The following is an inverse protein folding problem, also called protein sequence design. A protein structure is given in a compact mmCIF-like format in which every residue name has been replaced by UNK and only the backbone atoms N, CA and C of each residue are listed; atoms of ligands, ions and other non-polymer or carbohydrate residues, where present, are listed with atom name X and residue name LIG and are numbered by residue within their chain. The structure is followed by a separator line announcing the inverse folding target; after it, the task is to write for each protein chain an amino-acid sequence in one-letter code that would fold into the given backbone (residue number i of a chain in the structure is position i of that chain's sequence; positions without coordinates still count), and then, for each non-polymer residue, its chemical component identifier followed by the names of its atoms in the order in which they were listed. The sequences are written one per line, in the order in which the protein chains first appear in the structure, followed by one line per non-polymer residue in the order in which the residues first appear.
data_IF_579586706248
#
_entry.id   IF_579586706248
#
_cell.length_a   1.000
_cell.length_b   1.000
_cell.length_c   1.000
_cell.angle_alpha   90.00
_cell.angle_beta   90.00
_cell.angle_gamma   90.00
#
_symmetry.space_group_name_H-M   'P 1'
#
loop_
_entity.id
_entity.type
_entity.pdbx_description
1 polymer ?
#
# COMPACT_ATOMS: atom_id res chain seq x y z
N UNK A 1 -8.05 -8.48 17.12
CA UNK A 1 -7.80 -6.98 16.11
C UNK A 1 -8.11 -7.65 14.91
N UNK A 2 -9.01 -7.55 14.43
CA UNK A 2 -9.38 -8.00 12.70
C UNK A 2 -8.12 -7.12 11.99
N UNK A 3 -7.45 -7.43 10.76
CA UNK A 3 -6.88 -6.81 10.09
C UNK A 3 -7.09 -5.44 8.94
N UNK A 4 -8.20 -5.46 9.18
CA UNK A 4 -8.52 -4.35 8.35
C UNK A 4 -8.81 -3.34 9.62
N UNK A 5 -9.18 -3.31 10.95
CA UNK A 5 -8.98 -2.65 12.21
C UNK A 5 -7.55 -1.87 12.64
N UNK A 6 -6.67 -2.91 12.32
CA UNK A 6 -5.45 -2.65 12.48
C UNK A 6 -4.62 -1.71 11.51
N UNK A 7 -5.42 -1.96 10.31
CA UNK A 7 -5.07 -0.78 9.25
C UNK A 7 -5.15 0.21 9.37
N UNK A 8 -6.50 0.90 9.60
CA UNK A 8 -6.98 2.02 9.56
C UNK A 8 -7.13 2.95 10.94
N UNK A 9 -6.56 1.77 12.37
CA UNK A 9 -6.26 2.53 13.29
C UNK A 9 -4.84 2.75 13.70
N UNK A 10 -3.90 1.73 13.10
CA UNK A 10 -2.38 2.11 13.10
C UNK A 10 -1.78 2.83 11.29
N UNK A 11 -2.12 2.74 10.62
CA UNK A 11 -1.63 2.98 8.88
C UNK A 11 -2.36 3.92 8.13
N UNK A 12 -3.93 3.69 8.31
CA UNK A 12 -4.74 4.51 7.11
C UNK A 12 -5.47 5.87 8.46
N UNK A 13 -4.51 6.08 9.57
CA UNK A 13 -4.97 6.88 10.42
C UNK A 13 -4.58 8.24 9.95
N UNK A 14 -5.49 9.38 10.03
CA UNK A 14 -5.97 10.48 9.07
C UNK A 14 -4.74 10.83 8.00
N UNK A 15 -5.38 9.44 7.03
CA UNK A 15 -5.08 9.53 5.65
C UNK A 15 -6.73 9.68 4.84
N UNK A 16 -6.85 10.30 3.82
CA UNK A 16 -7.68 10.35 2.86
C UNK A 16 -7.94 9.21 2.15
N UNK A 17 -9.19 8.38 2.30
CA UNK A 17 -9.48 7.17 1.01
C UNK A 17 -10.06 7.61 -0.10
N UNK A 18 -9.12 8.07 -1.34
CA UNK A 18 -9.29 8.00 -2.60
C UNK A 18 -10.49 7.19 -3.29
N UNK A 19 -10.33 6.55 -3.09
CA UNK A 19 -11.54 5.59 -3.60
C UNK A 19 -12.86 6.21 -3.56
N UNK A 20 -13.33 6.55 -4.61
CA UNK A 20 -14.54 7.02 -5.05
C UNK A 20 -15.91 5.86 -5.94
N UNK A 21 -15.52 4.99 -5.28
CA UNK A 21 -16.22 3.90 -5.68
C UNK A 21 -15.69 3.44 -7.54
N UNK A 22 -14.41 3.79 -7.78
CA UNK A 22 -13.98 3.41 -9.29
C UNK A 22 -13.33 1.82 -8.45
N UNK A 23 -12.80 1.73 -7.22
CA UNK A 23 -12.77 0.06 -6.84
C UNK A 23 -13.34 -0.59 -6.44
N UNK A 24 -12.67 -1.76 -5.88
CA UNK A 24 -13.93 -2.79 -5.07
C UNK A 24 -14.13 -2.28 -3.61
N UNK A 25 -15.36 -2.41 -2.45
CA UNK A 25 -15.27 -1.94 -1.22
C UNK A 25 -14.28 -2.82 -0.70
N UNK A 26 -13.64 -2.03 0.26
CA UNK A 26 -12.88 -2.11 1.10
C UNK A 26 -10.86 -2.36 0.60
N UNK A 27 -10.80 -1.47 -0.67
CA UNK A 27 -9.68 -1.30 -1.13
C UNK A 27 -9.35 0.32 -1.03
N UNK A 28 -8.50 0.94 -0.43
CA UNK A 28 -8.22 1.65 -0.27
C UNK A 28 -7.04 2.85 -1.36
N UNK A 29 -7.29 3.84 -1.81
CA UNK A 29 -6.38 4.41 -2.36
C UNK A 29 -5.83 5.19 -2.07
N UNK A 30 -4.79 5.92 -2.11
CA UNK A 30 -4.55 7.00 -1.35
C UNK A 30 -3.25 7.84 -2.10
N UNK A 31 -3.64 9.01 -2.23
CA UNK A 31 -2.35 10.15 -3.07
C UNK A 31 -0.71 9.62 -2.80
N UNK A 32 -0.10 10.01 -3.48
CA UNK A 32 1.03 10.08 -3.97
C UNK A 32 1.76 10.18 -2.17
N UNK A 33 1.80 11.24 -1.55
CA UNK A 33 2.59 11.51 -0.33
C UNK A 33 1.58 11.10 0.73
N UNK A 34 0.57 10.75 0.77
CA UNK A 34 -0.20 9.98 1.72
C UNK A 34 0.25 8.46 1.69
N UNK A 35 -0.14 7.73 0.82
CA UNK A 35 1.34 6.68 0.19
C UNK A 35 2.51 6.15 0.83
N UNK A 36 3.41 7.22 0.78
CA UNK A 36 4.37 7.49 1.37
C UNK A 36 4.41 7.11 2.75
N UNK A 37 3.86 7.86 3.38
CA UNK A 37 3.26 7.73 4.79
C UNK A 37 2.79 6.50 5.20
N UNK A 38 1.79 5.79 4.25
CA UNK A 38 1.45 4.32 4.44
C UNK A 38 2.66 3.19 4.78
N UNK A 39 3.27 3.52 3.72
CA UNK A 39 4.80 2.55 3.40
C UNK A 39 5.82 2.81 4.78
N UNK A 40 5.88 4.21 5.21
CA UNK A 40 6.81 4.27 6.19
C UNK A 40 6.30 3.78 7.65
N UNK A 41 4.91 3.61 7.63
CA UNK A 41 4.46 2.68 8.83
C UNK A 41 4.33 1.62 8.68
N UNK A 42 3.93 1.12 7.33
CA UNK A 42 4.07 -0.20 7.17
C UNK A 42 5.91 -1.21 7.67
N UNK A 43 6.50 -0.45 7.26
CA UNK A 43 7.67 -0.58 7.93
C UNK A 43 8.13 -0.58 9.15
N UNK A 44 7.42 0.58 9.65
CA UNK A 44 7.82 0.55 11.30
C UNK A 44 6.66 -0.53 11.66
N UNK A 45 5.50 -0.94 11.19
CA UNK A 45 5.37 -2.19 12.12
C UNK A 45 5.38 -3.36 11.73
N UNK A 46 6.71 -3.51 10.69
CA UNK A 46 6.73 -4.79 10.02
C UNK A 46 5.73 -5.43 9.21
N UNK A 47 5.32 -4.87 8.78
CA UNK A 47 3.75 -4.99 8.06
C UNK A 47 4.45 -6.09 6.82
N UNK A 48 3.91 -7.11 6.28
CA UNK A 48 3.93 -8.08 4.89
C UNK A 48 3.22 -7.06 3.66
N UNK A 49 3.62 -5.81 2.99
CA UNK A 49 3.13 -5.56 1.45
C UNK A 49 3.47 -6.54 0.76
N UNK A 50 2.27 -7.40 -0.29
CA UNK A 50 2.97 -7.88 -1.25
C UNK A 50 2.84 -7.63 -2.26
N UNK A 51 1.35 -6.62 -2.76
CA UNK A 51 1.28 -5.82 -4.25
C UNK A 51 1.31 -4.55 -4.02
N UNK A 52 2.19 -3.68 -5.17
CA UNK A 52 2.07 -2.42 -4.93
C UNK A 52 0.76 -2.04 -6.26
N UNK A 53 -0.59 -1.82 -6.19
CA UNK A 53 -1.00 -1.10 -7.69
C UNK A 53 -1.59 -0.13 -7.71
N UNK A 54 -0.63 0.82 -8.67
CA UNK A 54 -0.90 2.14 -8.87
C UNK A 54 -2.64 2.27 -9.83
N UNK A 55 -3.18 3.46 -9.75
CA UNK A 55 -4.37 3.39 -10.34
C UNK A 55 -4.36 5.12 -11.08
N UNK A 56 -4.90 4.92 -12.33
CA UNK A 56 -5.02 6.36 -12.59
C UNK A 56 -6.56 6.15 -13.80
N UNK A 57 -6.99 7.34 -13.90
CA UNK A 57 -8.30 7.86 -14.56
C UNK A 57 -8.22 6.69 -16.15
N UNK A 58 -6.48 7.58 -16.82
CA UNK A 58 -6.22 7.18 -18.07
C UNK A 58 -5.82 6.65 -18.60
N UNK A 59 -5.07 5.59 -17.99
CA UNK A 59 -4.38 4.59 -18.15
C UNK A 59 -3.74 3.73 -17.11
N UNK A 60 -3.89 2.26 -17.51
CA UNK A 60 -4.27 0.62 -16.72
C UNK A 60 -3.13 0.41 -16.28
N UNK A 61 -3.04 0.46 -15.02
CA UNK A 61 -1.38 0.18 -14.57
C UNK A 61 -1.45 -1.88 -14.14
N UNK A 62 -0.54 -2.25 -14.45
CA UNK A 62 -0.18 -3.44 -13.70
C UNK A 62 0.08 -3.39 -12.26
N UNK A 63 -0.24 -4.39 -11.48
CA UNK A 63 -0.16 -4.12 -10.00
C UNK A 63 1.46 -4.93 -9.79
N UNK A 64 2.41 -4.34 -9.04
CA UNK A 64 3.85 -5.04 -9.11
C UNK A 64 3.45 -5.63 -7.65
N UNK A 65 4.28 -7.35 -7.55
CA UNK A 65 4.24 -8.25 -6.76
C UNK A 65 5.61 -7.88 -6.12
N UNK A 66 5.86 -8.08 -4.65
CA UNK A 66 6.89 -8.51 -3.80
C UNK A 66 7.93 -9.63 -4.87
N UNK A 67 7.18 -10.72 -5.62
CA UNK A 67 7.54 -12.08 -5.99
C UNK A 67 8.23 -11.76 -7.10
N UNK A 68 7.69 -10.70 -8.35
CA UNK A 68 8.27 -10.04 -9.06
C UNK A 68 9.83 -9.44 -9.04
N UNK A 69 10.22 -8.81 -8.33
CA UNK A 69 11.34 -8.63 -7.34
C UNK A 69 12.12 -9.78 -7.18
N UNK A 70 11.86 -10.56 -6.32
CA UNK A 70 12.21 -12.16 -5.85
C UNK A 70 12.56 -11.60 -4.35
N UNK A 71 12.30 -10.73 -3.44
CA UNK A 71 11.69 -10.04 -2.35
C UNK A 71 10.91 -10.59 -1.51
N UNK A 72 11.31 -10.68 -0.09
CA UNK A 72 9.97 -11.24 0.72
C UNK A 72 9.28 -9.83 1.10
N UNK A 73 7.69 -10.40 1.37
CA UNK A 73 6.88 -9.11 1.41
C UNK A 73 7.39 -8.04 2.38
N UNK A 74 7.74 -8.55 3.40
CA UNK A 74 8.34 -7.51 4.43
C UNK A 74 9.51 -6.76 3.94
N UNK A 75 10.06 -6.89 2.94
CA UNK A 75 11.42 -6.06 2.95
C UNK A 75 10.78 -5.14 2.54
N UNK A 76 11.25 -3.53 2.95
CA UNK A 76 11.32 -2.42 2.90
C UNK A 76 11.43 -1.72 1.54
N UNK A 77 12.63 -2.44 1.13
CA UNK A 77 13.74 -1.70 0.11
C UNK A 77 12.99 -2.13 -1.74
N UNK A 78 11.84 -3.56 -1.52
CA UNK A 78 10.96 -3.40 -2.73
C UNK A 78 9.95 -2.72 -2.47
N UNK A 79 9.06 -1.86 -2.12
CA UNK A 79 8.01 -1.41 -1.53
C UNK A 79 8.38 0.18 -2.14
N UNK A 80 9.68 0.23 -1.31
CA UNK A 80 10.06 1.80 -1.79
C UNK A 80 10.50 1.97 -3.02
N UNK A 81 11.45 1.16 -3.54
CA UNK A 81 12.02 1.12 -4.91
C UNK A 81 10.76 1.32 -6.07
N UNK A 82 9.64 0.18 -5.75
CA UNK A 82 8.46 0.23 -6.69
C UNK A 82 7.80 1.46 -6.63
N UNK A 83 7.42 1.83 -5.38
CA UNK A 83 6.75 3.28 -5.30
C UNK A 83 7.20 4.28 -5.89
N UNK A 84 8.70 4.37 -5.64
CA UNK A 84 9.94 5.54 -6.24
C UNK A 84 9.59 5.44 -7.68
N UNK A 85 10.16 4.02 -8.35
CA UNK A 85 10.04 4.35 -9.46
C UNK A 85 8.55 4.39 -10.54
N UNK A 86 7.65 4.03 -9.77
CA UNK A 86 6.05 4.74 -10.17
C UNK A 86 5.83 6.01 -10.22
N UNK A 87 6.08 6.41 -8.80
CA UNK A 87 6.56 8.03 -8.88
C UNK A 87 7.22 8.80 -9.79
N UNK A 88 8.20 8.23 -10.39
CA UNK A 88 8.99 9.15 -11.33
C UNK A 88 8.65 8.84 -12.95
N UNK A 89 7.39 7.47 -13.16
CA UNK A 89 6.77 7.44 -14.71
C UNK A 89 5.72 8.01 -14.46
N UNK A 90 4.96 8.71 -13.48
CA UNK A 90 3.72 9.82 -14.11
C UNK A 90 3.06 10.07 -12.91
N UNK A 91 3.20 11.33 -12.14
CA UNK A 91 3.10 12.14 -11.34
C UNK A 91 1.19 12.16 -11.28
N UNK A 92 0.99 12.09 -10.30
CA UNK A 92 -0.88 12.31 -9.88
C UNK A 92 -1.32 10.79 -9.76
N UNK A 93 -0.84 10.04 -9.85
CA UNK A 93 -1.30 8.51 -9.50
C UNK A 93 -1.61 8.34 -8.20
N UNK A 94 -2.58 7.15 -8.29
CA UNK A 94 -3.54 6.70 -6.55
C UNK A 94 -2.81 5.29 -6.32
N UNK A 95 -2.15 5.60 -5.12
CA UNK A 95 -1.54 3.82 -4.64
C UNK A 95 -2.62 3.15 -3.93
N UNK A 96 -2.69 1.81 -4.36
CA UNK A 96 -3.49 1.38 -3.19
C UNK A 96 -2.10 -0.19 -3.09
N UNK A 97 -2.32 -0.95 -2.02
CA UNK A 97 -1.21 -2.24 -1.09
C UNK A 97 -1.99 -3.73 -0.92
N UNK A 98 -1.68 -4.25 -1.23
CA UNK A 98 -1.68 -5.57 -0.20
C UNK A 98 -1.27 -5.84 0.89
N UNK A 99 -1.76 -5.86 2.28
CA UNK A 99 -1.45 -6.16 3.57
C UNK A 99 -1.76 -7.43 4.01
N UNK A 100 -0.19 -7.86 4.88
CA UNK A 100 -0.62 -8.88 5.74
C UNK A 100 -0.23 -8.33 7.28
N UNK A 101 -1.14 -8.07 8.31
CA UNK A 101 -0.77 -8.25 9.52
C UNK A 101 -0.41 -9.18 10.45
N UNK A 102 0.40 -9.69 10.82
CA UNK A 102 1.13 -10.96 11.82
C UNK A 102 -0.04 -11.02 12.77
N UNK A 103 -0.53 -12.19 12.92
CA UNK A 103 -1.16 -12.69 14.26
C UNK A 103 -0.41 -11.81 15.27
N UNK A 104 0.86 -11.37 15.46
CA UNK A 104 1.23 -11.19 16.60
C UNK A 104 1.28 -9.92 16.84
N UNK A 105 0.87 -8.80 15.89
CA UNK A 105 0.51 -7.59 15.79
C UNK A 105 -1.12 -7.44 16.38
N UNK A 106 -2.19 -8.91 15.79
CA UNK A 106 -3.48 -8.80 16.16
C UNK A 106 -3.94 -8.72 17.30
N UNK A 107 -2.88 -9.61 17.92
CA UNK A 107 -3.03 -10.05 19.30
C UNK A 107 -2.71 -9.11 20.32
N UNK A 108 -1.78 -7.72 19.87
CA UNK A 108 -1.60 -6.98 20.79
C UNK A 108 -2.40 -5.84 21.13
#
# INVERSE_FOLDING_TARGET
MEQSQFLEKNIFTDLKNLNDGFAEDGIQYFSENDFGIVLDRAEYFGLSVYTIKPWSKDEKYEASSHENHKKKATNPDWYKREFLTLKTRKEGLLYSAKYKVSKKLLAR
#
